data_IF_564278739121
#
_entry.id   IF_564278739121
#
_cell.length_a   1.000
_cell.length_b   1.000
_cell.length_c   1.000
_cell.angle_alpha   90.00
_cell.angle_beta   90.00
_cell.angle_gamma   90.00
#
_symmetry.space_group_name_H-M   'P 1'
#
loop_
_entity.id
_entity.type
_entity.pdbx_description
1 polymer ?
#
# COMPACT_ATOMS: atom_id res chain seq x y z
N UNK A 1 -1.79 9.81 -11.90
CA UNK A 1 -0.23 8.90 -11.53
C UNK A 1 -0.55 7.38 -11.26
N UNK A 2 -1.71 7.09 -11.35
CA UNK A 2 -1.78 5.40 -11.69
C UNK A 2 -0.80 5.28 -12.91
N UNK A 3 -0.41 4.09 -13.11
CA UNK A 3 0.31 3.70 -14.46
C UNK A 3 1.59 3.98 -14.19
N UNK A 4 2.17 6.19 -14.48
CA UNK A 4 3.26 6.57 -14.65
C UNK A 4 3.80 6.45 -13.52
N UNK A 5 3.05 6.94 -12.56
CA UNK A 5 3.86 6.90 -10.65
C UNK A 5 4.44 5.38 -10.73
N UNK A 6 3.85 4.48 -10.40
CA UNK A 6 4.49 3.30 -10.18
C UNK A 6 5.39 2.39 -11.38
N UNK A 7 5.50 3.24 -12.39
CA UNK A 7 6.40 2.54 -13.30
C UNK A 7 7.77 3.38 -13.20
N UNK A 8 7.38 4.31 -12.41
CA UNK A 8 8.81 5.16 -12.27
C UNK A 8 8.94 4.93 -10.96
N UNK A 9 8.43 4.60 -10.34
CA UNK A 9 8.83 4.20 -8.89
C UNK A 9 9.29 2.77 -8.74
N UNK A 10 9.04 1.75 -9.30
CA UNK A 10 9.11 0.66 -9.39
C UNK A 10 10.72 -0.12 -10.22
N UNK A 11 10.09 0.91 -11.42
CA UNK A 11 11.88 0.46 -12.67
C UNK A 11 12.66 1.15 -12.30
N UNK A 12 12.60 2.25 -11.64
CA UNK A 12 13.31 3.20 -11.67
C UNK A 12 13.83 3.75 -10.32
N UNK A 13 13.14 4.34 -9.73
CA UNK A 13 13.83 5.07 -7.94
C UNK A 13 13.66 3.60 -6.86
N UNK A 14 12.87 2.68 -7.18
CA UNK A 14 13.07 1.33 -6.27
C UNK A 14 14.36 0.49 -7.22
N UNK A 15 15.16 1.20 -8.50
CA UNK A 15 16.33 0.05 -8.62
C UNK A 15 17.17 0.91 -8.88
N UNK A 16 17.38 2.42 -8.14
CA UNK A 16 18.57 3.06 -8.35
C UNK A 16 18.14 4.29 -7.00
N UNK A 17 18.81 3.85 -5.81
CA UNK A 17 18.37 4.93 -4.78
C UNK A 17 18.67 6.09 -4.44
N UNK A 18 18.91 6.86 -5.63
CA UNK A 18 19.01 8.37 -6.12
C UNK A 18 18.04 8.82 -5.21
N UNK A 19 18.94 9.84 -4.38
CA UNK A 19 18.05 10.79 -3.35
C UNK A 19 18.02 10.03 -1.91
N UNK A 20 18.36 8.89 -1.81
CA UNK A 20 18.77 8.33 0.09
C UNK A 20 20.17 8.13 0.12
N UNK A 21 21.16 8.51 -0.55
CA UNK A 21 22.56 8.88 -0.40
C UNK A 21 23.09 9.49 0.73
N UNK A 22 21.77 10.29 1.70
CA UNK A 22 22.17 10.26 2.63
C UNK A 22 21.60 9.50 3.96
N UNK A 23 21.48 8.36 3.65
CA UNK A 23 21.06 6.91 4.32
C UNK A 23 22.16 6.04 4.30
N UNK A 24 23.49 6.52 3.93
CA UNK A 24 24.45 5.68 4.15
C UNK A 24 24.42 4.89 3.18
N UNK A 25 25.73 3.75 3.12
CA UNK A 25 26.04 2.85 2.06
C UNK A 25 25.18 2.00 1.99
N UNK A 26 23.76 1.66 3.10
CA UNK A 26 23.34 0.46 3.67
C UNK A 26 22.15 0.37 2.46
N UNK A 27 21.52 1.49 1.95
CA UNK A 27 20.39 1.30 0.85
C UNK A 27 21.11 0.79 -0.20
N UNK A 28 22.49 1.39 -0.61
CA UNK A 28 22.73 0.95 -1.72
C UNK A 28 23.56 -0.69 -1.59
N UNK A 29 23.92 -0.76 -1.05
CA UNK A 29 23.83 -2.48 -0.78
C UNK A 29 22.74 -2.88 -1.10
N UNK A 30 22.03 -2.88 0.29
CA UNK A 30 19.97 -3.55 -0.14
C UNK A 30 19.95 -3.62 -1.41
N UNK A 31 19.58 -2.68 -2.00
CA UNK A 31 18.99 -1.86 -3.47
C UNK A 31 19.89 -2.85 -4.53
N UNK A 32 21.49 -2.79 -4.06
CA UNK A 32 21.99 -3.66 -5.62
C UNK A 32 22.14 -4.79 -5.21
N UNK A 33 22.37 -5.42 -3.96
CA UNK A 33 22.30 -6.90 -3.81
C UNK A 33 20.93 -7.53 -4.31
N UNK A 34 19.68 -6.73 -4.02
CA UNK A 34 18.42 -7.00 -4.69
C UNK A 34 18.66 -6.98 -6.16
N UNK A 35 19.29 -6.25 -7.02
CA UNK A 35 19.16 -5.94 -8.14
C UNK A 35 20.33 -7.62 -8.85
N UNK A 36 21.10 -7.60 -8.13
CA UNK A 36 22.23 -8.67 -8.73
C UNK A 36 21.13 -9.68 -8.21
N UNK A 37 20.49 -10.19 -7.05
CA UNK A 37 19.48 -11.63 -7.13
C UNK A 37 18.78 -11.72 -8.33
N UNK A 38 17.94 -10.70 -8.77
CA UNK A 38 16.80 -10.66 -9.57
C UNK A 38 17.38 -10.71 -11.07
N UNK A 39 18.55 -10.18 -11.05
CA UNK A 39 19.22 -10.47 -12.60
C UNK A 39 19.69 -11.81 -13.22
N UNK A 40 20.04 -13.14 -12.65
CA UNK A 40 19.89 -14.32 -12.70
C UNK A 40 18.31 -14.79 -13.29
N UNK A 41 17.75 -14.36 -12.26
CA UNK A 41 16.68 -14.73 -12.70
C UNK A 41 16.12 -14.04 -13.98
N UNK A 42 15.95 -12.72 -14.21
CA UNK A 42 15.68 -12.30 -15.86
C UNK A 42 16.27 -12.74 -16.71
N UNK A 43 17.43 -13.14 -16.49
CA UNK A 43 18.53 -13.45 -17.66
C UNK A 43 17.86 -14.73 -17.76
N UNK A 44 17.65 -16.03 -16.56
CA UNK A 44 17.01 -16.87 -16.89
C UNK A 44 15.52 -17.13 -17.82
N UNK A 45 15.01 -16.25 -17.97
CA UNK A 45 13.66 -15.91 -18.57
C UNK A 45 13.49 -15.55 -19.73
N UNK A 46 14.37 -14.62 -20.02
CA UNK A 46 14.44 -14.05 -20.76
C UNK A 46 15.19 -15.04 -22.27
N UNK A 47 16.21 -15.73 -21.85
CA UNK A 47 16.56 -16.81 -22.17
C UNK A 47 15.49 -17.48 -22.73
N UNK A 48 14.96 -18.34 -22.01
CA UNK A 48 14.41 -19.03 -22.31
C UNK A 48 12.79 -18.90 -23.14
N UNK A 49 12.27 -17.32 -22.47
CA UNK A 49 10.81 -16.79 -23.06
C UNK A 49 11.18 -15.87 -24.38
N UNK A 50 12.15 -15.62 -24.42
CA UNK A 50 12.75 -14.34 -25.17
C UNK A 50 12.52 -13.19 -24.50
N UNK A 51 13.43 -11.90 -24.84
CA UNK A 51 13.06 -10.68 -24.38
C UNK A 51 11.62 -9.98 -24.39
N UNK A 52 11.47 -9.85 -25.66
CA UNK A 52 10.00 -9.23 -25.77
C UNK A 52 8.74 -9.92 -25.04
N UNK A 53 8.57 -11.07 -24.99
CA UNK A 53 7.70 -11.58 -24.18
C UNK A 53 7.92 -11.38 -22.82
N UNK A 54 9.18 -11.29 -22.34
CA UNK A 54 9.33 -11.28 -20.82
C UNK A 54 8.84 -9.62 -20.77
N UNK A 55 9.34 -8.67 -21.58
CA UNK A 55 8.73 -7.39 -21.12
C UNK A 55 7.73 -7.47 -21.22
N UNK A 56 6.94 -7.67 -22.19
CA UNK A 56 5.48 -7.39 -22.06
C UNK A 56 4.55 -7.73 -20.40
N UNK A 57 4.73 -8.96 -20.81
CA UNK A 57 4.39 -9.42 -19.43
C UNK A 57 4.92 -9.03 -18.13
N UNK A 58 6.10 -8.78 -17.82
CA UNK A 58 6.66 -8.05 -16.73
C UNK A 58 6.35 -6.33 -16.86
N UNK A 59 6.30 -6.04 -17.64
CA UNK A 59 5.98 -4.42 -17.94
C UNK A 59 4.21 -4.30 -17.20
N UNK A 60 3.34 -5.38 -18.05
CA UNK A 60 2.23 -5.37 -17.52
C UNK A 60 1.74 -5.96 -15.85
N UNK A 61 2.60 -6.67 -15.80
CA UNK A 61 2.24 -6.78 -13.83
C UNK A 61 2.66 -5.67 -12.98
N UNK A 62 4.01 -5.19 -13.18
CA UNK A 62 4.81 -4.01 -12.59
C UNK A 62 3.65 -2.88 -12.63
N UNK A 63 3.03 -2.33 -13.60
CA UNK A 63 2.05 -1.50 -13.93
C UNK A 63 0.45 -1.64 -13.40
N UNK A 64 0.22 -3.05 -13.45
CA UNK A 64 -1.47 -3.56 -12.79
C UNK A 64 -0.83 -3.19 -11.27
N UNK A 65 -0.15 -4.43 -11.10
CA UNK A 65 0.15 -4.32 -9.40
C UNK A 65 0.74 -3.09 -8.79
N UNK A 66 1.74 -2.63 -9.18
CA UNK A 66 1.97 -1.30 -8.79
C UNK A 66 0.75 -0.21 -8.43
N UNK A 67 -0.08 -0.11 -9.46
CA UNK A 67 -1.06 0.41 -9.32
C UNK A 67 -1.81 0.26 -8.49
N UNK A 68 -2.33 -1.44 -8.36
CA UNK A 68 -3.35 -1.55 -7.34
C UNK A 68 -2.27 -1.23 -5.86
N UNK A 69 -1.14 -1.88 -6.03
CA UNK A 69 -0.77 -1.15 -4.32
C UNK A 69 -0.85 0.19 -3.78
N UNK A 70 -0.80 1.03 -4.84
CA UNK A 70 -0.36 2.23 -4.55
C UNK A 70 -2.22 2.98 -4.34
N UNK A 71 -2.91 2.55 -5.05
CA UNK A 71 -4.52 2.81 -4.62
C UNK A 71 -4.55 2.11 -3.70
N UNK A 72 -4.45 0.88 -2.76
CA UNK A 72 -4.48 0.42 -1.89
C UNK A 72 -4.24 1.37 -0.84
N UNK A 73 -3.07 1.69 -0.55
CA UNK A 73 -2.29 2.91 0.26
C UNK A 73 -3.11 4.20 0.14
N UNK A 74 -3.58 4.41 -0.79
CA UNK A 74 -4.12 5.59 -0.46
C UNK A 74 -5.07 5.61 -0.07
N UNK A 75 -6.52 4.81 -0.78
CA UNK A 75 -7.56 4.68 0.30
C UNK A 75 -7.72 4.41 1.62
N UNK A 76 -6.70 3.44 1.65
CA UNK A 76 -6.07 3.10 3.35
C UNK A 76 -5.62 4.43 4.48
N UNK A 77 -5.24 5.64 3.85
CA UNK A 77 -4.59 6.82 4.41
C UNK A 77 -5.02 8.03 4.03
N UNK A 78 -6.25 8.13 2.94
CA UNK A 78 -7.09 9.28 2.50
C UNK A 78 -8.35 9.11 2.44
N UNK A 79 -9.08 9.06 3.14
CA UNK A 79 -10.27 8.62 3.79
C UNK A 79 -11.13 9.98 4.06
N UNK A 80 -12.77 10.01 4.27
CA UNK A 80 -13.09 11.27 4.81
C UNK A 80 -13.04 12.29 6.34
N UNK A 81 -12.41 11.60 7.24
CA UNK A 81 -12.22 12.01 8.02
C UNK A 81 -11.11 11.08 8.82
N UNK A 82 -9.85 11.42 8.35
CA UNK A 82 -8.57 11.45 8.92
C UNK A 82 -8.08 12.02 10.04
N UNK A 83 -7.99 11.68 11.30
CA UNK A 83 -7.52 12.34 12.47
C UNK A 83 -6.09 12.23 12.68
N UNK A 84 -5.42 13.79 12.59
CA UNK A 84 -4.13 13.94 13.01
C UNK A 84 -4.14 15.22 13.86
N UNK A 85 -3.05 14.30 15.14
CA UNK A 85 -2.74 14.94 16.31
C UNK A 85 -1.67 14.94 16.49
N UNK A 86 -0.73 15.91 17.63
CA UNK A 86 1.01 16.17 17.61
C UNK A 86 0.29 16.07 19.32
N UNK A 87 1.84 16.01 19.75
CA UNK A 87 2.06 16.11 21.05
C UNK A 87 1.44 17.54 21.46
N UNK A 88 0.83 17.62 22.50
CA UNK A 88 0.52 16.49 23.70
C UNK A 88 -0.80 15.64 23.58
N UNK A 89 -1.56 16.69 22.39
CA UNK A 89 -3.08 15.77 22.30
C UNK A 89 -2.80 14.25 21.51
N UNK A 90 -2.09 13.46 21.21
CA UNK A 90 -1.62 12.72 20.39
C UNK A 90 -1.53 11.35 21.10
N UNK A 91 -2.17 10.29 21.23
CA UNK A 91 -2.26 9.47 21.80
C UNK A 91 -2.87 8.03 20.73
N UNK A 92 -2.19 6.79 20.85
CA UNK A 92 -1.53 5.93 20.05
C UNK A 92 -2.38 5.29 19.71
N UNK A 93 -3.62 4.56 20.70
CA UNK A 93 -4.51 3.76 20.22
C UNK A 93 -5.60 4.62 19.48
N UNK A 94 -6.08 6.02 19.86
CA UNK A 94 -6.91 6.56 18.78
C UNK A 94 -6.18 7.13 17.82
N UNK A 95 -5.10 7.78 17.36
CA UNK A 95 -4.42 7.71 16.25
C UNK A 95 -4.12 7.13 15.16
N UNK A 96 -3.71 5.41 15.97
CA UNK A 96 -4.10 4.45 14.90
C UNK A 96 -5.39 3.67 14.46
N UNK A 97 -6.90 3.99 15.21
CA UNK A 97 -7.93 3.01 14.37
C UNK A 97 -8.40 4.60 14.06
N UNK A 98 -8.34 6.00 14.19
CA UNK A 98 -8.64 7.16 13.21
C UNK A 98 -7.81 7.74 12.31
N UNK A 99 -6.59 7.48 12.44
CA UNK A 99 -5.33 7.77 11.09
C UNK A 99 -5.51 6.82 10.34
N UNK A 100 -6.52 5.48 9.63
CA UNK A 100 -6.05 4.79 8.89
C UNK A 100 -7.99 4.37 8.59
N UNK A 101 -7.77 3.63 7.73
CA UNK A 101 -9.42 3.23 7.31
C UNK A 101 -9.62 1.78 7.60
N UNK A 102 -10.46 1.51 7.67
CA UNK A 102 -11.35 -0.09 7.15
C UNK A 102 -11.80 0.06 5.77
N UNK A 103 -10.80 -0.68 4.96
CA UNK A 103 -11.39 -0.93 3.58
C UNK A 103 -11.94 -2.33 3.25
N UNK A 104 -12.83 -2.14 3.27
CA UNK A 104 -13.95 -3.45 3.25
C UNK A 104 -14.46 -4.02 2.34
N UNK A 105 -13.27 -4.80 1.47
CA UNK A 105 -13.30 -5.19 0.36
C UNK A 105 -14.01 -6.68 0.64
N UNK A 106 -14.45 -7.25 -0.78
CA UNK A 106 -15.10 -8.17 -0.85
C UNK A 106 -14.55 -9.59 -0.26
N UNK A 107 -15.02 -10.85 -0.11
CA UNK A 107 -14.57 -11.71 0.29
C UNK A 107 -13.30 -12.30 -1.09
N UNK A 108 -13.67 -12.15 -2.32
CA UNK A 108 -12.53 -12.53 -2.86
C UNK A 108 -11.05 -11.47 -2.52
N UNK A 109 -11.72 -10.52 -2.77
CA UNK A 109 -10.12 -9.30 -2.74
C UNK A 109 -9.89 -9.20 -1.48
N UNK A 110 -10.90 -9.60 -0.35
CA UNK A 110 -10.07 -9.58 0.92
C UNK A 110 -9.01 -11.20 0.91
N UNK A 111 -8.92 -11.95 0.28
CA UNK A 111 -8.30 -13.32 0.31
C UNK A 111 -6.66 -12.66 -0.63
N UNK A 112 -7.60 -12.08 -1.87
CA UNK A 112 -6.47 -11.73 -2.86
C UNK A 112 -4.92 -10.53 -2.26
N UNK A 113 -5.75 -9.82 -1.62
CA UNK A 113 -4.74 -8.79 -0.94
C UNK A 113 -4.22 -9.07 0.51
N UNK A 114 -4.72 -10.24 1.17
CA UNK A 114 -3.98 -10.86 2.47
C UNK A 114 -5.14 -10.38 3.27
N UNK A 115 -6.44 -9.41 3.48
CA UNK A 115 -6.86 -9.07 4.55
C UNK A 115 -6.12 -7.44 4.85
N UNK A 116 -5.40 -6.98 3.71
CA UNK A 116 -4.86 -5.83 4.35
C UNK A 116 -5.99 -3.82 4.69
N UNK A 117 -7.17 -4.95 4.43
CA UNK A 117 -8.15 -3.79 3.65
C UNK A 117 -8.19 -3.19 5.53
N UNK A 118 -8.33 -4.18 6.86
CA UNK A 118 -8.28 -3.76 8.04
C UNK A 118 -7.11 -2.90 8.27
N UNK A 119 -6.62 -2.53 7.85
CA UNK A 119 -5.51 -1.48 7.87
C UNK A 119 -5.21 -0.60 9.42
N UNK A 120 -6.20 0.00 10.01
CA UNK A 120 -6.43 0.83 11.02
C UNK A 120 -5.81 -0.34 12.50
N UNK A 121 -6.37 -1.38 12.00
CA UNK A 121 -6.05 -2.69 12.98
C UNK A 121 -4.65 -3.10 13.08
N UNK A 122 -4.16 -3.38 12.00
CA UNK A 122 -3.21 -3.73 11.50
C UNK A 122 -2.06 -2.35 12.39
N UNK A 123 -2.39 -0.88 12.12
CA UNK A 123 -1.70 -0.15 12.73
C UNK A 123 -1.83 -0.04 14.41
N UNK A 124 -2.84 -0.34 14.74
CA UNK A 124 -3.30 -0.77 16.27
C UNK A 124 -2.62 -1.92 17.14
N UNK A 125 -2.33 -3.09 16.44
CA UNK A 125 -1.81 -4.17 16.42
C UNK A 125 -1.43 -4.84 15.24
N UNK A 126 0.47 -4.51 15.04
CA UNK A 126 1.37 -4.88 13.85
C UNK A 126 1.62 -6.43 14.63
N UNK A 127 1.73 -7.00 15.16
CA UNK A 127 1.95 -8.20 15.63
C UNK A 127 1.02 -9.48 15.55
N UNK A 128 -0.82 -8.69 15.28
CA UNK A 128 -1.15 -9.79 15.03
C UNK A 128 -1.49 -10.11 13.34
N UNK A 129 -1.27 -11.06 12.71
CA UNK A 129 -0.72 -11.49 11.51
C UNK A 129 -1.80 -10.94 10.71
N UNK A 130 -2.19 -10.76 9.43
CA UNK A 130 -3.33 -9.94 8.52
C UNK A 130 -4.26 -11.48 8.35
N UNK A 131 -3.87 -12.64 8.37
CA UNK A 131 -4.83 -13.85 8.53
C UNK A 131 -5.81 -13.43 9.40
N UNK A 132 -5.50 -13.23 10.84
CA UNK A 132 -6.15 -13.48 12.03
C UNK A 132 -6.89 -12.39 12.36
N UNK A 133 -6.87 -10.96 11.66
CA UNK A 133 -7.78 -9.23 11.97
C UNK A 133 -9.15 -10.10 11.87
N UNK A 134 -9.49 -11.11 11.07
CA UNK A 134 -11.05 -11.27 10.99
C UNK A 134 -11.62 -12.20 12.62
N UNK A 135 -10.44 -12.47 13.08
CA UNK A 135 -10.98 -13.17 14.68
C UNK A 135 -11.01 -11.74 15.33
N UNK A 136 -10.18 -10.82 15.26
CA UNK A 136 -10.33 -9.79 16.46
C UNK A 136 -11.66 -8.89 15.82
N UNK A 137 -11.90 -9.27 14.63
CA UNK A 137 -12.86 -8.06 14.08
C UNK A 137 -14.29 -8.71 14.68
N UNK A 138 -14.52 -10.73 14.68
CA UNK A 138 -15.23 -11.09 15.09
C UNK A 138 -15.54 -10.83 16.46
N UNK A 139 -14.67 -10.59 17.19
CA UNK A 139 -14.76 -10.80 18.66
C UNK A 139 -15.17 -9.39 19.49
N UNK A 140 -14.27 -8.30 18.61
CA UNK A 140 -14.65 -7.04 18.91
C UNK A 140 -15.52 -6.56 17.39
N UNK A 141 -16.54 -6.36 17.63
CA UNK A 141 -17.37 -5.95 16.42
C UNK A 141 -17.20 -4.37 16.07
N UNK A 142 -17.43 -3.71 17.32
CA UNK A 142 -17.54 -2.31 17.29
C UNK A 142 -16.27 -1.15 16.79
N UNK A 143 -15.02 -2.52 16.56
CA UNK A 143 -14.04 -2.11 15.72
C UNK A 143 -14.47 -2.02 13.84
N UNK A 144 -15.43 -2.91 13.94
CA UNK A 144 -15.10 -2.99 12.52
C UNK A 144 -15.95 -1.64 11.41
N UNK A 145 -16.91 -0.79 12.05
CA UNK A 145 -17.50 0.41 11.74
C UNK A 145 -16.65 2.14 12.00
N UNK A 146 -15.16 1.29 12.41
CA UNK A 146 -14.23 2.98 13.01
C UNK A 146 -13.37 3.07 11.17
N UNK A 147 -13.45 4.44 10.87
CA UNK A 147 -13.04 4.77 9.28
C UNK A 147 -13.23 3.60 8.28
N UNK A 148 -14.32 2.65 8.62
CA UNK A 148 -14.46 2.40 7.55
C UNK A 148 -15.63 3.19 6.32
N UNK A 149 -14.87 2.26 4.92
CA UNK A 149 -14.96 2.61 3.73
C UNK A 149 -15.22 1.38 3.14
N UNK A 150 -16.75 1.80 2.58
CA UNK A 150 -17.03 0.88 1.84
C UNK A 150 -16.41 0.81 0.27
N UNK A 151 -16.05 -1.09 -0.39
CA UNK A 151 -15.81 -0.89 -1.80
C UNK A 151 -16.41 -0.33 -2.66
N UNK A 152 -17.56 -0.04 -2.93
CA UNK A 152 -18.86 1.12 -3.70
C UNK A 152 -18.54 2.20 -3.66
N UNK A 153 -18.31 2.52 -2.45
CA UNK A 153 -17.87 4.21 -1.83
C UNK A 153 -16.55 4.75 -2.54
N UNK A 154 -15.06 3.85 -1.73
CA UNK A 154 -14.35 4.37 -2.51
C UNK A 154 -14.25 4.66 -4.29
N UNK A 155 -15.36 3.91 -4.92
CA UNK A 155 -15.18 4.33 -6.29
C UNK A 155 -15.96 5.97 -6.87
N UNK A 156 -16.43 6.80 -5.64
CA UNK A 156 -17.06 7.87 -5.92
C UNK A 156 -16.27 8.94 -4.93
N UNK A 157 -15.63 8.58 -3.98
CA UNK A 157 -14.52 9.42 -3.68
C UNK A 157 -12.81 10.02 -4.10
N UNK A 158 -12.71 8.93 -5.32
CA UNK A 158 -11.51 9.44 -5.97
C UNK A 158 -11.65 10.76 -7.16
N UNK A 159 -12.86 10.90 -7.12
CA UNK A 159 -13.65 11.77 -7.82
C UNK A 159 -13.45 13.33 -6.73
N UNK A 160 -14.03 13.28 -5.65
CA UNK A 160 -13.83 14.52 -4.79
C UNK A 160 -12.89 14.45 -3.39
N UNK A 161 -11.86 13.87 -3.69
CA UNK A 161 -10.61 13.92 -2.75
C UNK A 161 -9.59 15.05 -3.58
N UNK A 162 -9.62 15.49 -4.81
CA UNK A 162 -9.47 16.25 -5.39
C UNK A 162 -9.41 17.52 -5.05
N UNK A 163 -10.72 18.09 -5.29
CA UNK A 163 -11.62 19.31 -4.60
C UNK A 163 -11.45 19.96 -3.39
N UNK A 164 -11.18 19.45 -2.24
CA UNK A 164 -11.03 19.57 -0.69
C UNK A 164 -10.38 19.66 0.04
N UNK A 165 -9.59 20.37 0.10
CA UNK A 165 -8.07 20.71 1.22
C UNK A 165 -8.88 21.92 2.10
N UNK A 166 -9.77 21.20 2.62
CA UNK A 166 -9.88 22.23 4.22
C UNK A 166 -9.33 21.69 5.30
N UNK A 167 -8.08 22.75 5.07
CA UNK A 167 -7.45 22.80 6.52
C UNK A 167 -8.86 23.63 7.61
N UNK A 168 -8.94 22.70 8.89
CA UNK A 168 -8.91 22.25 9.70
C UNK A 168 -7.97 23.54 10.50
N UNK A 169 -7.99 24.24 11.25
CA UNK A 169 -7.19 24.83 12.15
C UNK A 169 -6.76 24.41 13.86
#
# INVERSE_FOLDING_TARGET
>A
MFGIGPAFLFLIKQRLPFGMIRSGALSWVSTMATNLAVTPLATVLIWSVGIIPFLLIHLAIVLIAGSAAVWLFYVQHQFEEPHWSRPPEWAFPYAAMHGASHYDLPRPLRWITGNIGMHHLHHLSSRVPFYRLREVLRDHPELADVGRSAFAMARHQSGSCFGTRKRSG
#
